data_IF_107360807966
#
_entry.id   IF_107360807966
#
_cell.length_a   1.000
_cell.length_b   1.000
_cell.length_c   1.000
_cell.angle_alpha   90.00
_cell.angle_beta   90.00
_cell.angle_gamma   90.00
#
_symmetry.space_group_name_H-M   'P 1'
#
loop_
_entity.id
_entity.type
_entity.pdbx_description
1 polymer ?
#
# COMPACT_ATOMS: atom_id res chain seq x y z
N UNK A 1 -7.40 -11.70 -2.15
CA UNK A 1 -9.10 -11.30 -1.51
C UNK A 1 -8.98 -10.14 -0.52
N UNK A 2 -7.31 -9.81 -0.60
CA UNK A 2 -7.42 -8.49 -0.08
C UNK A 2 -7.81 -6.88 0.06
N UNK A 3 -8.45 -6.92 -1.49
CA UNK A 3 -8.91 -5.57 -1.93
C UNK A 3 -10.80 -5.62 -1.24
N UNK A 4 -11.45 -6.63 -1.37
CA UNK A 4 -13.01 -6.63 -0.93
C UNK A 4 -12.86 -5.95 0.81
N UNK A 5 -11.37 -6.74 1.04
CA UNK A 5 -11.50 -7.23 2.47
C UNK A 5 -11.35 -5.34 3.09
N UNK A 6 -10.30 -4.77 2.43
CA UNK A 6 -10.13 -3.54 2.60
C UNK A 6 -10.95 -2.43 2.84
N UNK A 7 -12.33 -2.61 1.95
CA UNK A 7 -13.19 -1.66 1.53
C UNK A 7 -14.16 -1.98 2.81
N UNK A 8 -14.21 -3.36 3.20
CA UNK A 8 -15.08 -3.67 4.16
C UNK A 8 -14.87 -3.24 5.50
N UNK A 9 -13.56 -3.03 5.74
CA UNK A 9 -13.03 -2.97 7.29
C UNK A 9 -12.79 -1.16 6.73
N UNK A 10 -12.28 -0.28 5.73
CA UNK A 10 -12.69 1.03 5.99
C UNK A 10 -14.10 1.71 5.79
N UNK A 11 -14.80 1.06 4.94
CA UNK A 11 -16.31 1.46 5.33
C UNK A 11 -17.08 0.97 5.95
N UNK A 12 -17.25 -0.38 5.72
CA UNK A 12 -17.84 -1.23 6.86
C UNK A 12 -17.93 -0.90 8.34
N UNK A 13 -16.62 -1.33 8.80
CA UNK A 13 -16.36 -1.16 10.21
C UNK A 13 -16.30 -0.08 10.81
N UNK A 14 -16.17 1.22 9.77
CA UNK A 14 -15.90 2.58 9.58
C UNK A 14 -14.38 2.67 10.58
N UNK A 15 -13.95 1.51 10.82
CA UNK A 15 -12.19 1.69 11.40
C UNK A 15 -11.10 2.63 10.86
N UNK A 16 -11.50 3.78 9.57
CA UNK A 16 -10.97 4.74 9.03
C UNK A 16 -9.65 4.61 9.26
N UNK A 17 -9.06 5.63 9.79
CA UNK A 17 -8.01 5.73 10.68
C UNK A 17 -7.37 4.72 10.81
N UNK A 18 -7.56 3.01 11.78
CA UNK A 18 -7.20 2.18 12.61
C UNK A 18 -6.96 1.35 11.83
N UNK A 19 -7.86 1.12 10.56
CA UNK A 19 -7.69 0.10 9.74
C UNK A 19 -6.11 -0.04 8.86
N UNK A 20 -5.59 -1.60 8.97
CA UNK A 20 -4.24 -0.94 8.24
C UNK A 20 -4.41 -0.88 6.53
N UNK A 21 -3.58 -0.11 5.95
CA UNK A 21 -3.57 -0.18 4.44
C UNK A 21 -3.48 -1.15 3.81
N UNK A 22 -4.55 -2.17 3.57
CA UNK A 22 -4.49 -3.33 3.21
C UNK A 22 -4.51 -3.15 1.38
N UNK A 23 -5.06 -2.26 1.15
CA UNK A 23 -4.78 -1.78 -0.11
C UNK A 23 -3.29 -1.44 -1.52
N UNK A 24 -2.57 -0.83 -0.16
CA UNK A 24 -1.69 -0.97 -0.43
C UNK A 24 -0.98 -2.18 -0.57
N UNK A 25 -0.77 -2.71 0.28
CA UNK A 25 -0.90 -4.45 1.11
C UNK A 25 -0.80 -5.29 -0.09
N UNK A 26 -2.10 -4.88 -0.82
CA UNK A 26 -2.45 -5.98 -1.69
C UNK A 26 -1.87 -5.56 -2.83
N UNK A 27 -1.57 -4.29 -3.31
CA UNK A 27 -1.05 -3.63 -4.46
C UNK A 27 0.27 -4.32 -4.61
N UNK A 28 1.37 -4.27 -3.45
CA UNK A 28 2.33 -4.97 -3.20
C UNK A 28 2.54 -6.11 -3.41
N UNK A 29 1.63 -6.79 -2.80
CA UNK A 29 1.89 -8.12 -3.00
C UNK A 29 1.73 -8.53 -4.39
N UNK A 30 0.36 -8.30 -5.04
CA UNK A 30 0.18 -8.35 -6.38
C UNK A 30 1.28 -7.60 -7.78
N UNK A 31 1.86 -6.61 -7.13
CA UNK A 31 2.89 -6.31 -8.05
C UNK A 31 4.42 -7.31 -8.08
N UNK A 32 4.42 -8.19 -6.91
CA UNK A 32 5.53 -9.26 -6.99
C UNK A 32 5.01 -10.44 -8.07
N UNK A 33 3.58 -10.96 -8.49
CA UNK A 33 3.19 -11.42 -9.03
C UNK A 33 3.17 -11.03 -10.73
N UNK A 34 2.83 -9.96 -10.77
CA UNK A 34 2.43 -9.38 -12.15
C UNK A 34 3.76 -8.88 -12.78
N UNK A 35 4.07 -8.45 -13.84
CA UNK A 35 5.03 -7.87 -14.40
C UNK A 35 4.92 -6.51 -14.67
N UNK A 36 5.82 -5.55 -14.73
CA UNK A 36 5.74 -3.88 -15.08
C UNK A 36 4.27 -3.06 -15.42
N UNK A 37 3.44 -4.05 -16.28
CA UNK A 37 2.66 -3.54 -17.10
C UNK A 37 1.18 -3.97 -16.07
N UNK A 38 1.56 -4.88 -15.64
CA UNK A 38 0.63 -5.64 -14.86
C UNK A 38 0.38 -4.68 -13.92
N UNK A 39 1.40 -4.66 -13.28
CA UNK A 39 1.57 -3.28 -11.47
C UNK A 39 1.37 -2.44 -12.01
N UNK A 40 1.32 -1.83 -12.84
CA UNK A 40 0.97 -0.14 -13.18
C UNK A 40 -0.80 -0.14 -13.14
N UNK A 41 -1.17 -1.04 -14.17
CA UNK A 41 -2.61 -1.15 -14.50
C UNK A 41 -3.13 -1.90 -13.19
N UNK A 42 -2.45 -2.26 -12.44
CA UNK A 42 -3.52 -2.94 -10.84
C UNK A 42 -3.45 -1.45 -9.76
N UNK A 43 -2.21 -0.77 -10.22
CA UNK A 43 -2.04 0.15 -9.40
C UNK A 43 -2.99 1.30 -9.75
N UNK A 44 -3.47 1.43 -10.90
CA UNK A 44 -4.16 3.05 -11.38
C UNK A 44 -5.69 2.35 -10.86
N UNK A 45 -5.73 1.26 -10.97
CA UNK A 45 -7.37 0.95 -10.60
C UNK A 45 -7.64 1.17 -9.37
N UNK A 46 -6.34 0.34 -8.35
CA UNK A 46 -6.65 0.52 -7.61
C UNK A 46 -6.72 2.02 -6.38
N UNK A 47 -6.03 2.91 -7.25
CA UNK A 47 -6.15 4.50 -6.81
C UNK A 47 -7.28 5.14 -7.66
N UNK A 48 -7.63 4.87 -8.61
CA UNK A 48 -9.23 5.40 -9.34
C UNK A 48 -10.55 4.59 -8.21
N UNK A 49 -10.15 3.54 -7.24
CA UNK A 49 -11.58 3.26 -6.49
C UNK A 49 -10.81 3.82 -5.28
N UNK A 50 -9.95 4.16 -4.80
CA UNK A 50 -9.33 4.83 -3.29
C UNK A 50 -9.91 6.43 -3.76
N UNK A 51 -9.63 7.07 -5.11
CA UNK A 51 -9.94 8.61 -5.35
C UNK A 51 -11.69 8.96 -5.69
N UNK A 52 -12.84 7.29 -5.92
CA UNK A 52 -14.21 7.48 -6.25
C UNK A 52 -14.54 7.82 -4.71
N UNK A 53 -13.62 7.86 -3.55
CA UNK A 53 -14.16 7.97 -1.99
C UNK A 53 -13.44 9.42 -1.91
N UNK A 54 -12.85 9.91 -2.96
CA UNK A 54 -12.30 11.40 -2.14
C UNK A 54 -12.44 12.65 -3.12
N UNK A 55 -13.35 13.32 -3.17
CA UNK A 55 -13.95 14.28 -4.11
C UNK A 55 -12.82 15.75 -4.17
N UNK A 56 -12.27 15.67 -3.15
CA UNK A 56 -11.45 16.85 -2.80
C UNK A 56 -9.74 16.42 -3.63
N UNK A 57 -9.58 15.60 -3.89
CA UNK A 57 -8.11 15.28 -4.51
C UNK A 57 -8.04 14.07 -5.24
N UNK A 58 -8.78 13.75 -6.25
CA UNK A 58 -9.57 13.11 -7.37
C UNK A 58 -8.33 12.98 -8.21
N UNK A 59 -7.36 11.42 -8.39
CA UNK A 59 -6.45 11.49 -9.06
C UNK A 59 -5.34 11.15 -8.31
N UNK A 60 -5.34 12.00 -6.97
CA UNK A 60 -3.98 11.66 -6.32
C UNK A 60 -3.23 9.93 -5.60
N UNK A 61 -4.57 9.68 -5.54
CA UNK A 61 -4.35 7.86 -5.31
C UNK A 61 -4.34 7.59 -6.53
N UNK A 62 -4.92 7.79 -7.32
CA UNK A 62 -4.46 6.91 -8.82
C UNK A 62 -2.60 7.12 -9.21
N UNK A 63 -2.28 8.16 -9.27
CA UNK A 63 -0.97 8.27 -9.70
C UNK A 63 -0.09 7.40 -8.72
N UNK A 64 -0.44 8.13 -7.00
CA UNK A 64 0.48 7.69 -6.54
C UNK A 64 0.30 5.88 -6.20
N UNK A 65 -0.57 5.12 -6.68
CA UNK A 65 -0.96 3.68 -6.25
C UNK A 65 0.03 3.31 -7.41
N UNK A 66 -0.24 3.94 -8.72
CA UNK A 66 0.75 3.40 -9.78
C UNK A 66 1.97 3.86 -10.17
N UNK A 67 2.68 4.65 -9.53
CA UNK A 67 4.16 4.70 -9.33
C UNK A 67 4.38 3.46 -8.32
N UNK A 68 3.54 3.49 -7.08
CA UNK A 68 3.81 2.16 -6.50
C UNK A 68 4.01 1.00 -6.48
N UNK A 69 2.75 0.65 -7.59
CA UNK A 69 3.09 -0.80 -7.88
C UNK A 69 4.03 -0.95 -9.18
N UNK A 70 4.28 0.04 -9.87
CA UNK A 70 5.76 0.04 -10.71
C UNK A 70 6.95 -0.15 -9.90
N UNK A 71 7.26 0.71 -8.74
CA UNK A 71 8.58 0.40 -8.08
C UNK A 71 8.38 -0.99 -7.56
N UNK A 72 7.18 -1.17 -7.07
CA UNK A 72 7.08 -2.45 -6.25
C UNK A 72 7.55 -3.61 -6.90
N UNK A 73 6.77 -3.47 -8.50
CA UNK A 73 7.95 -4.66 -9.32
C UNK A 73 9.16 -4.27 -9.84
N UNK A 74 9.60 -3.27 -9.70
CA UNK A 74 10.84 -3.67 -10.32
C UNK A 74 12.26 -3.94 -9.02
N UNK A 75 11.72 -3.98 -8.03
CA UNK A 75 11.88 -4.13 -6.70
C UNK A 75 12.00 -5.93 -6.64
N UNK A 76 11.24 -6.38 -7.34
CA UNK A 76 10.60 -8.11 -7.45
C UNK A 76 12.22 -8.82 -7.66
N UNK A 77 13.08 -8.45 -8.49
CA UNK A 77 14.04 -9.20 -9.11
C UNK A 77 14.98 -9.13 -8.31
N UNK A 78 14.99 -8.09 -7.01
CA UNK A 78 15.90 -7.80 -6.25
C UNK A 78 15.44 -8.91 -5.11
N UNK A 79 14.33 -9.72 -4.70
CA UNK A 79 13.79 -10.43 -3.84
C UNK A 79 15.07 -11.58 -4.09
N UNK A 80 15.88 -11.87 -2.89
CA UNK A 80 17.24 -12.59 -2.92
C UNK A 80 16.22 -13.48 -1.68
N UNK A 81 15.88 -14.60 -2.53
CA UNK A 81 15.61 -16.40 -1.55
C UNK A 81 14.22 -15.86 -0.11
N UNK A 82 13.21 -15.95 -0.29
CA UNK A 82 12.30 -16.28 0.46
C UNK A 82 12.50 -15.26 1.81
N UNK A 83 13.33 -14.28 2.01
CA UNK A 83 13.99 -13.63 2.91
C UNK A 83 13.07 -12.77 3.87
N UNK A 84 12.40 -13.24 4.80
CA UNK A 84 11.33 -12.58 6.17
C UNK A 84 11.28 -10.90 5.80
N UNK A 85 12.48 -10.84 6.22
CA UNK A 85 13.52 -9.13 6.83
C UNK A 85 13.42 -8.82 5.07
N UNK A 86 13.33 -8.95 4.01
CA UNK A 86 13.42 -8.27 3.05
C UNK A 86 11.74 -7.86 2.45
N UNK A 87 10.91 -9.17 3.15
CA UNK A 87 9.58 -8.98 2.81
C UNK A 87 9.02 -7.87 3.49
N UNK A 88 9.40 -7.90 5.21
CA UNK A 88 9.29 -6.89 6.58
C UNK A 88 9.14 -5.23 5.53
N UNK A 89 10.60 -5.16 4.98
CA UNK A 89 11.13 -3.95 4.36
C UNK A 89 10.49 -3.39 3.41
N UNK A 90 9.89 -4.10 2.18
CA UNK A 90 9.31 -4.35 1.30
C UNK A 90 8.18 -3.15 1.61
N UNK A 91 7.28 -4.12 2.38
CA UNK A 91 5.79 -3.75 3.22
C UNK A 91 6.13 -1.93 3.57
N UNK A 92 7.31 -2.15 4.44
CA UNK A 92 7.50 -0.76 5.32
C UNK A 92 7.24 0.36 4.18
N UNK A 93 8.80 0.01 3.38
CA UNK A 93 9.11 1.03 2.38
C UNK A 93 8.37 1.45 1.42
N UNK A 94 7.16 0.27 0.81
CA UNK A 94 6.16 0.56 0.09
C UNK A 94 4.89 1.05 0.69
N UNK A 95 4.54 1.12 1.53
CA UNK A 95 3.83 2.36 2.49
C UNK A 95 3.99 3.72 3.13
N UNK A 96 5.45 3.52 3.11
CA UNK A 96 5.88 5.14 3.98
C UNK A 96 6.10 5.66 2.11
N UNK A 97 7.18 4.43 1.19
CA UNK A 97 6.59 5.95 0.12
C UNK A 97 5.66 6.20 -0.79
N UNK A 98 4.36 5.47 -0.52
CA UNK A 98 2.98 5.76 -0.73
C UNK A 98 2.42 7.29 0.07
N UNK A 99 2.61 7.06 1.15
CA UNK A 99 2.41 8.42 2.03
C UNK A 99 2.99 9.17 1.79
N UNK A 100 4.36 9.36 1.53
CA UNK A 100 5.06 10.70 1.26
C UNK A 100 4.44 10.72 -0.67
N UNK A 101 4.25 9.95 -1.45
CA UNK A 101 3.49 10.44 -2.83
C UNK A 101 2.77 11.27 -2.83
N UNK A 102 1.99 10.84 -2.02
CA UNK A 102 0.32 11.11 -1.95
C UNK A 102 0.54 12.79 -0.85
N UNK A 103 1.41 12.47 -0.16
CA UNK A 103 1.53 14.01 0.34
C UNK A 103 2.04 14.90 -0.87
N UNK A 104 3.11 14.68 -1.93
CA UNK A 104 3.43 15.37 -2.57
C UNK A 104 2.48 16.04 -3.60
N UNK A 105 1.58 14.74 -4.13
CA UNK A 105 0.48 14.95 -5.07
C UNK A 105 -0.69 15.79 -4.46
N UNK A 106 -1.10 15.89 -3.32
CA UNK A 106 -2.09 16.45 -2.70
C UNK A 106 -1.49 18.18 -2.88
N UNK A 107 -2.59 19.08 -2.92
CA UNK A 107 -3.07 20.57 -3.04
C UNK A 107 -2.63 20.46 -1.48
N UNK A 108 -1.94 21.59 -1.46
CA UNK A 108 -0.71 22.40 -0.24
C UNK A 108 -2.55 22.83 0.88
N UNK A 109 -3.59 23.35 0.48
CA UNK A 109 -4.64 23.38 1.22
C UNK A 109 -5.32 22.16 2.18
N UNK A 110 -4.71 20.93 1.24
CA UNK A 110 -5.40 19.65 2.44
C UNK A 110 -4.28 19.32 2.73
N UNK A 111 -2.91 19.18 2.51
CA UNK A 111 -1.56 18.49 3.32
C UNK A 111 -1.81 18.84 4.65
N UNK A 112 -1.42 18.21 5.44
CA UNK A 112 -0.61 18.31 7.18
C UNK A 112 0.39 18.73 7.07
N UNK A 113 1.19 19.33 7.91
CA UNK A 113 2.89 19.28 8.04
C UNK A 113 3.51 17.76 8.32
N UNK A 114 4.74 18.28 7.26
CA UNK A 114 5.60 16.57 6.72
C UNK A 114 5.83 16.35 7.88
N UNK A 115 6.06 16.67 8.69
CA UNK A 115 6.55 15.77 10.16
C UNK A 115 5.73 15.14 10.52
N UNK A 116 4.54 15.83 10.62
CA UNK A 116 3.49 14.89 11.51
C UNK A 116 2.78 13.89 10.55
N UNK A 117 2.57 14.00 9.10
CA UNK A 117 1.95 13.06 8.31
C UNK A 117 2.93 11.81 7.94
N UNK A 118 3.91 12.89 7.58
CA UNK A 118 4.96 11.59 6.66
C UNK A 118 5.54 10.83 7.49
N UNK A 119 6.35 12.11 8.25
CA UNK A 119 7.46 11.46 9.69
C UNK A 119 6.38 10.75 11.00
N UNK A 120 5.72 11.43 11.58
CA UNK A 120 5.44 10.80 13.00
C UNK A 120 3.99 9.46 12.05
N UNK A 121 3.26 10.25 11.66
CA UNK A 121 2.39 9.57 11.31
C UNK A 121 2.73 8.31 10.35
N UNK A 122 3.31 8.55 9.08
CA UNK A 122 3.74 7.85 7.72
C UNK A 122 4.53 6.57 8.23
N UNK A 123 5.36 6.54 9.50
CA UNK A 123 6.33 5.76 9.39
C UNK A 123 5.79 4.30 10.48
N UNK A 124 4.75 4.98 11.69
CA UNK A 124 3.98 4.12 12.77
C UNK A 124 2.75 3.31 11.47
N UNK A 125 2.38 4.30 10.36
CA UNK A 125 1.33 3.04 9.69
C UNK A 125 2.10 2.22 8.45
N UNK A 126 3.23 2.89 8.71
CA UNK A 126 3.96 2.20 7.52
C UNK A 126 4.79 1.03 8.13
N UNK A 127 5.20 0.68 9.58
CA UNK A 127 5.26 -0.38 10.55
C UNK A 127 4.19 -0.94 10.55
N UNK A 128 3.09 -0.38 10.91
CA UNK A 128 1.85 -1.48 11.43
C UNK A 128 1.19 -1.95 9.88
N UNK A 129 1.26 -1.31 9.05
CA UNK A 129 1.25 -1.96 7.67
C UNK A 129 2.31 -3.37 7.36
N UNK A 130 3.45 -3.02 7.84
CA UNK A 130 4.22 -3.99 7.35
C UNK A 130 4.69 -5.34 8.43
N UNK A 131 4.02 -5.10 9.64
CA UNK A 131 3.24 -6.20 10.23
C UNK A 131 2.14 -7.28 10.22
N UNK A 132 1.58 -6.24 9.63
CA UNK A 132 0.02 -7.11 9.30
C UNK A 132 -0.15 -7.86 7.92
N UNK A 133 0.91 -7.25 6.74
CA UNK A 133 1.50 -7.74 5.97
C UNK A 133 2.32 -8.82 6.06
N UNK A 134 3.35 -8.75 6.89
CA UNK A 134 3.65 -10.35 6.90
C UNK A 134 3.21 -11.11 8.07
N UNK A 135 1.83 -10.61 8.73
CA UNK A 135 1.02 -11.81 9.52
C UNK A 135 0.04 -12.54 8.55
N UNK A 136 -0.42 -11.78 7.32
CA UNK A 136 -1.08 -12.46 6.12
C UNK A 136 -0.04 -13.30 5.25
N UNK A 137 0.96 -12.84 4.74
CA UNK A 137 2.22 -13.66 4.57
C UNK A 137 2.25 -14.88 5.27
N UNK A 138 2.54 -14.96 6.56
CA UNK A 138 2.65 -15.86 7.11
C UNK A 138 1.16 -17.30 7.10
N UNK A 139 0.15 -16.57 7.61
CA UNK A 139 -0.65 -17.23 7.69
C UNK A 139 -1.45 -18.17 6.23
N UNK A 140 -1.22 -17.42 5.44
CA UNK A 140 -1.09 -17.64 3.48
C UNK A 140 0.02 -19.19 3.32
N UNK A 141 1.35 -19.00 4.04
CA UNK A 141 2.05 -19.76 4.36
C UNK A 141 1.07 -21.04 4.68
N UNK A 142 0.88 -21.24 6.09
CA UNK A 142 0.64 -21.93 7.17
C UNK A 142 -0.44 -23.00 6.34
N UNK A 143 -1.27 -21.77 5.17
CA UNK A 143 -2.67 -22.51 5.00
C UNK A 143 -2.25 -23.26 3.75
N UNK A 144 -1.27 -22.77 3.39
CA UNK A 144 -0.91 -23.82 1.82
C UNK A 144 -0.06 -24.93 2.20
N UNK A 145 0.21 -24.92 3.63
CA UNK A 145 0.81 -26.26 3.98
C UNK A 145 2.39 -25.94 3.64
N UNK A 146 3.19 -25.19 3.65
CA UNK A 146 4.62 -24.91 3.09
C UNK A 146 5.13 -24.24 4.76
#
# INVERSE_FOLDING_TARGET
>A
MLFPLHFVLHIGFGLGRSAPDLLTIALLLAAREVGLRGASLVGLLFGVVEDSLTVLAFGANSVTMTVIGVLGAFTRDLFVGDSKLFMLSYFFAGKWMRDFLHWMIMGQELRQPFVDQVLAQGLLAALYAALVGMGLVILMDLVRGR
#
